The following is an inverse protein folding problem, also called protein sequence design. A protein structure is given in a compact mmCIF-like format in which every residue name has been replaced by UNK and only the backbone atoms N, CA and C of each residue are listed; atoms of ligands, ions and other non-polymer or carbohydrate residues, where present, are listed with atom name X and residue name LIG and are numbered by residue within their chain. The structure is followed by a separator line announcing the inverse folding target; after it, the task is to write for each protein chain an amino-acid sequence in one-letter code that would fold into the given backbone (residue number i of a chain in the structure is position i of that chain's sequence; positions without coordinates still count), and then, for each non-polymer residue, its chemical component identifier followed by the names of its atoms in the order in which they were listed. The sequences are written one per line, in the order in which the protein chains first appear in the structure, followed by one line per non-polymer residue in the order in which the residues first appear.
data_IF_224693068181
#
_entry.id   IF_224693068181
#
_cell.length_a   1.000
_cell.length_b   1.000
_cell.length_c   1.000
_cell.angle_alpha   90.00
_cell.angle_beta   90.00
_cell.angle_gamma   90.00
#
_symmetry.space_group_name_H-M   'P 1'
#
loop_
_entity.id
_entity.type
_entity.pdbx_description
1 polymer ?
#
# COMPACT_ATOMS: atom_id res chain seq x y z
N UNK A 1 -0.95 -3.55 -32.78
CA UNK A 1 -1.67 -3.27 -31.84
C UNK A 1 -1.39 -2.43 -30.74
N UNK A 2 -2.37 -1.08 -31.12
CA UNK A 2 -1.70 -0.13 -29.78
C UNK A 2 -3.23 -0.33 -28.50
N UNK A 3 -2.59 -0.64 -27.77
CA UNK A 3 -4.37 -0.69 -26.76
C UNK A 3 -3.85 0.91 -25.78
N UNK A 4 -4.87 1.61 -25.99
CA UNK A 4 -4.25 3.00 -25.10
C UNK A 4 -4.53 2.74 -23.68
N UNK A 5 -3.12 2.76 -23.38
CA UNK A 5 -3.41 1.91 -21.64
C UNK A 5 -4.15 3.36 -20.82
N UNK A 6 -4.71 4.73 -21.38
CA UNK A 6 -5.32 5.70 -20.21
C UNK A 6 -7.06 4.98 -20.23
N UNK A 7 -6.93 4.17 -19.49
CA UNK A 7 -8.08 3.36 -18.59
C UNK A 7 -7.61 4.88 -17.35
N UNK A 8 -8.83 5.87 -16.93
CA UNK A 8 -8.16 6.35 -15.66
C UNK A 8 -9.10 4.65 -14.88
N UNK A 9 -8.29 5.26 -13.27
CA UNK A 9 -8.39 4.18 -12.55
C UNK A 9 -10.32 4.75 -12.05
N UNK A 10 -10.92 3.27 -12.06
CA UNK A 10 -12.32 2.68 -11.84
C UNK A 10 -12.60 3.41 -10.35
N UNK A 11 -13.67 3.57 -10.18
CA UNK A 11 -14.70 3.55 -8.60
C UNK A 11 -13.87 2.33 -8.27
N UNK A 12 -14.12 1.00 -8.84
CA UNK A 12 -13.68 -0.22 -8.07
C UNK A 12 -11.98 -0.21 -7.61
N UNK A 13 -11.35 0.21 -8.57
CA UNK A 13 -9.95 0.40 -8.21
C UNK A 13 -9.24 1.81 -7.58
N UNK A 14 -10.12 2.35 -6.78
CA UNK A 14 -10.03 3.35 -5.91
C UNK A 14 -10.18 3.22 -4.69
N UNK A 15 -11.61 2.03 -4.53
CA UNK A 15 -11.79 1.26 -3.53
C UNK A 15 -10.86 0.27 -2.94
N UNK A 16 -10.44 -0.17 -3.68
CA UNK A 16 -9.78 -1.18 -3.55
C UNK A 16 -8.36 -1.04 -3.03
N UNK A 17 -7.95 0.29 -3.95
CA UNK A 17 -6.50 0.67 -3.17
C UNK A 17 -6.69 1.47 -1.61
N UNK A 18 -7.91 1.95 -1.36
CA UNK A 18 -7.97 2.54 -0.32
C UNK A 18 -8.12 1.64 0.63
N UNK A 19 -9.01 0.51 0.56
CA UNK A 19 -9.05 -0.80 1.53
C UNK A 19 -7.67 -1.74 1.57
N UNK A 20 -6.85 -1.49 0.79
CA UNK A 20 -5.40 -2.01 0.44
C UNK A 20 -4.47 -0.86 1.63
N UNK A 21 -4.63 0.07 1.29
CA UNK A 21 -4.15 0.77 2.09
C UNK A 21 -4.11 1.43 3.76
N UNK A 22 -5.72 1.05 3.96
CA UNK A 22 -6.62 1.32 5.47
C UNK A 22 -5.65 0.22 6.29
N UNK A 23 -5.14 -1.84 4.86
CA UNK A 23 -5.01 -2.44 5.66
C UNK A 23 -3.36 -2.75 6.11
N UNK A 24 -2.57 -1.84 4.88
CA UNK A 24 -1.17 -1.40 5.47
C UNK A 24 -0.81 -0.62 6.62
N UNK A 25 -1.79 0.09 6.45
CA UNK A 25 -1.25 1.30 8.20
C UNK A 25 -2.67 0.52 9.41
N UNK A 26 -3.41 -0.67 9.57
CA UNK A 26 -3.62 -1.46 10.04
C UNK A 26 -2.69 -2.37 11.13
N UNK A 27 -1.63 -3.10 9.90
CA UNK A 27 -0.58 -3.90 10.28
C UNK A 27 0.37 -3.17 10.96
N UNK A 28 0.75 -1.73 10.38
CA UNK A 28 1.78 -1.07 10.47
C UNK A 28 1.86 -0.68 12.36
N UNK A 29 0.28 -0.22 12.54
CA UNK A 29 0.06 0.27 13.65
C UNK A 29 0.04 -0.96 14.35
N UNK A 30 -0.82 -2.62 14.42
CA UNK A 30 -0.49 -3.32 15.53
C UNK A 30 1.41 -3.64 15.90
N UNK A 31 2.13 -3.25 15.30
CA UNK A 31 3.72 -3.54 15.50
C UNK A 31 4.49 -2.75 16.06
N UNK A 32 3.38 -1.12 16.25
CA UNK A 32 3.67 -0.01 16.99
C UNK A 32 4.48 0.96 16.12
N UNK A 33 4.60 0.60 14.84
CA UNK A 33 5.59 1.42 13.73
C UNK A 33 4.91 2.95 13.62
N UNK A 34 5.48 3.94 13.58
CA UNK A 34 5.17 4.88 12.94
C UNK A 34 5.60 5.45 11.65
N UNK A 35 4.18 6.11 10.96
CA UNK A 35 4.31 6.28 9.36
C UNK A 35 5.92 6.80 9.16
N UNK A 36 6.64 7.37 9.48
CA UNK A 36 8.15 8.17 9.61
C UNK A 36 8.56 6.47 9.99
N UNK A 37 9.12 5.60 10.57
CA UNK A 37 9.42 5.10 10.15
C UNK A 37 9.28 3.75 9.76
N UNK A 38 8.36 3.74 9.24
CA UNK A 38 7.82 2.51 8.10
C UNK A 38 8.56 3.34 6.71
N UNK A 39 8.14 4.64 6.23
CA UNK A 39 8.84 5.51 5.37
C UNK A 39 10.32 5.18 5.14
N UNK A 40 10.85 5.67 6.61
CA UNK A 40 12.80 5.15 6.62
C UNK A 40 13.19 3.83 6.29
N UNK A 41 12.54 2.89 6.93
CA UNK A 41 12.72 1.06 6.39
C UNK A 41 12.11 0.96 5.07
N UNK A 42 11.76 1.62 4.29
CA UNK A 42 11.01 1.46 3.02
C UNK A 42 11.68 2.53 1.86
N UNK A 43 12.99 3.83 2.51
CA UNK A 43 13.69 4.37 1.85
C UNK A 43 12.91 5.53 0.94
N UNK A 44 11.57 6.19 1.49
CA UNK A 44 10.77 6.49 0.94
C UNK A 44 10.59 7.79 1.95
N UNK A 45 9.93 8.86 1.17
CA UNK A 45 9.16 10.01 2.05
C UNK A 45 8.39 9.80 2.23
N UNK A 46 7.78 10.55 4.17
CA UNK A 46 6.78 10.58 4.67
C UNK A 46 5.16 10.62 3.85
N UNK A 47 5.47 11.40 3.30
CA UNK A 47 4.49 12.15 2.17
C UNK A 47 3.95 10.82 1.68
N UNK A 48 4.79 10.17 0.96
CA UNK A 48 4.48 8.93 0.20
C UNK A 48 4.06 7.96 0.82
N UNK A 49 4.15 7.59 2.10
CA UNK A 49 3.82 6.66 3.12
C UNK A 49 2.30 7.28 3.52
N UNK A 50 2.31 8.43 3.58
CA UNK A 50 0.70 8.77 4.13
C UNK A 50 0.03 8.96 2.92
N UNK A 51 0.42 9.03 1.39
CA UNK A 51 -0.43 8.64 0.54
C UNK A 51 -0.98 7.57 -0.01
N UNK A 52 0.06 6.42 0.46
CA UNK A 52 0.02 5.14 0.29
C UNK A 52 -0.98 4.24 1.30
N UNK A 53 -1.09 4.97 2.60
CA UNK A 53 -2.13 4.61 3.85
C UNK A 53 -3.24 5.63 3.26
N UNK A 54 -3.70 5.95 2.55
CA UNK A 54 -4.91 6.72 2.15
C UNK A 54 -5.48 5.98 0.62
N UNK A 55 -4.02 5.38 0.37
CA UNK A 55 -5.24 4.61 -0.85
C UNK A 55 -5.01 5.65 -2.51
N UNK A 56 -4.26 6.88 -2.43
CA UNK A 56 -4.38 7.82 -2.86
C UNK A 56 -3.33 7.50 -4.20
N UNK A 57 -2.40 6.32 -4.27
CA UNK A 57 -1.10 5.72 -5.05
C UNK A 57 -1.39 4.74 -5.18
N UNK A 58 -0.87 4.14 -6.53
CA UNK A 58 -1.03 3.09 -7.02
C UNK A 58 0.65 2.24 -7.05
N UNK A 59 0.17 1.28 -5.95
CA UNK A 59 1.76 0.81 -6.04
C UNK A 59 2.16 -0.16 -6.78
N UNK A 60 3.46 -0.30 -6.89
CA UNK A 60 4.25 -1.22 -7.74
C UNK A 60 4.31 -2.79 -6.94
N UNK A 61 4.17 -3.95 -7.76
CA UNK A 61 4.69 -5.34 -6.88
C UNK A 61 5.95 -5.16 -6.32
N UNK A 62 6.78 -4.71 -6.56
CA UNK A 62 8.07 -4.33 -5.77
C UNK A 62 8.19 -3.44 -4.37
N UNK A 63 7.11 -2.56 -4.15
CA UNK A 63 6.78 -1.84 -3.53
C UNK A 63 5.70 -2.64 -2.51
N UNK A 64 5.06 -3.12 -2.65
CA UNK A 64 4.13 -4.34 -2.01
C UNK A 64 4.91 -5.42 -1.14
N UNK A 65 6.33 -5.36 -1.97
CA UNK A 65 7.08 -6.77 -1.42
C UNK A 65 7.95 -6.26 0.05
N UNK A 66 7.86 -4.64 -0.72
CA UNK A 66 8.95 -4.17 0.48
C UNK A 66 8.64 -3.80 1.90
N UNK A 67 6.98 -3.69 1.43
CA UNK A 67 6.06 -3.33 2.23
C UNK A 67 5.85 -4.43 3.48
N UNK A 68 6.17 -5.64 2.97
CA UNK A 68 5.27 -6.80 3.06
C UNK A 68 6.62 -7.19 4.30
N UNK A 69 8.12 -7.20 3.65
CA UNK A 69 9.21 -7.05 4.29
C UNK A 69 9.35 -6.83 5.49
N UNK A 70 9.04 -5.23 5.26
CA UNK A 70 9.61 -4.30 6.81
C UNK A 70 8.10 -4.38 7.72
N UNK A 71 7.07 -4.74 7.07
CA UNK A 71 5.92 -5.05 8.38
C UNK A 71 6.05 -6.92 8.80
N UNK A 72 7.25 -7.07 8.31
CA UNK A 72 7.23 -8.95 8.83
C UNK A 72 6.11 -9.63 8.48
N UNK A 73 5.47 -9.73 7.57
CA UNK A 73 4.16 -10.10 7.18
C UNK A 73 4.58 -10.66 5.82
N UNK A 74 3.79 -11.92 5.01
CA UNK A 74 3.71 -12.49 3.99
C UNK A 74 2.49 -11.27 3.02
N UNK A 75 2.36 -11.70 1.79
CA UNK A 75 1.56 -11.05 0.90
C UNK A 75 -0.12 -11.71 1.11
N UNK A 76 -0.46 -12.59 1.25
CA UNK A 76 -1.33 -13.28 1.63
C UNK A 76 -2.38 -12.47 2.74
N UNK A 77 -1.26 -11.98 4.18
CA UNK A 77 -1.64 -11.47 5.09
C UNK A 77 -1.98 -9.91 4.72
N UNK A 78 -1.74 -9.00 4.08
CA UNK A 78 -2.29 -8.30 3.11
C UNK A 78 -3.71 -7.96 2.56
N UNK A 79 -3.68 -9.43 2.37
CA UNK A 79 -5.21 -9.16 1.35
C UNK A 79 -6.24 -10.06 2.61
N UNK A 80 -5.93 -10.70 3.34
CA UNK A 80 -6.60 -11.77 4.36
C UNK A 80 -7.93 -11.20 4.90
N UNK A 81 -8.15 -9.64 5.05
CA UNK A 81 -8.90 -8.76 5.31
C UNK A 81 -9.77 -8.11 4.35
N UNK A 82 -9.53 -8.02 3.21
CA UNK A 82 -9.89 -7.28 2.15
C UNK A 82 -11.08 -8.07 1.35
N UNK A 83 -11.93 -8.46 2.48
CA UNK A 83 -13.31 -9.05 1.88
C UNK A 83 -14.00 -7.65 1.42
#
# INVERSE_FOLDING_TARGET
MHFPVTMGISEDDKLFLIRLGARIRAVREEIGLKQVELANLLDIERGSMTRIEKGSMNLTSLMLRKICRALKIELEDLFKDMR
#
